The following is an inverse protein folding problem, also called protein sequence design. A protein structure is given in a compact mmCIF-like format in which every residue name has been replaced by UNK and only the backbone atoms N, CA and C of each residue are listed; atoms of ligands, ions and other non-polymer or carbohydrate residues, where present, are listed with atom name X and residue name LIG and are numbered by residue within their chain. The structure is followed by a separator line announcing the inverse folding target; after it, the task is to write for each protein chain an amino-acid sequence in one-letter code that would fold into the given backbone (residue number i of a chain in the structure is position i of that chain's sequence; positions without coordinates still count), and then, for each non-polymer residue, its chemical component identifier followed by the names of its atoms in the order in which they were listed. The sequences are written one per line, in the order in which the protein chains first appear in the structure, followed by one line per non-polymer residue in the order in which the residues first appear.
data_IF_139270508601
#
_entry.id   IF_139270508601
#
_cell.length_a   1.000
_cell.length_b   1.000
_cell.length_c   1.000
_cell.angle_alpha   90.00
_cell.angle_beta   90.00
_cell.angle_gamma   90.00
#
_symmetry.space_group_name_H-M   'P 1'
#
loop_
_entity.id
_entity.type
_entity.pdbx_description
1 polymer ?
#
# COMPACT_ATOMS: atom_id res chain seq x y z
N UNK A 1 19.11 -9.82 9.49
CA UNK A 1 17.57 -9.72 9.22
C UNK A 1 16.79 -8.66 9.04
N UNK A 2 16.96 -8.53 7.89
CA UNK A 2 16.58 -6.73 7.77
C UNK A 2 14.64 -7.31 7.07
N UNK A 3 13.68 -7.19 8.57
CA UNK A 3 12.53 -6.86 8.48
C UNK A 3 12.23 -5.66 8.10
N UNK A 4 11.56 -5.48 6.82
CA UNK A 4 10.62 -4.06 7.02
C UNK A 4 9.09 -4.00 7.58
N UNK A 5 8.76 -4.06 8.83
CA UNK A 5 7.52 -4.20 9.02
C UNK A 5 6.70 -2.60 8.74
N UNK A 6 5.85 -2.30 8.05
CA UNK A 6 4.77 -1.27 8.14
C UNK A 6 3.62 -1.16 8.25
N UNK A 7 2.94 -0.34 8.26
CA UNK A 7 1.44 -0.39 7.82
C UNK A 7 1.12 0.50 7.29
N UNK A 8 -0.21 -0.21 6.54
CA UNK A 8 -1.01 0.08 5.41
C UNK A 8 -2.01 0.64 5.86
N UNK A 9 -2.54 1.90 5.19
CA UNK A 9 -3.83 2.31 5.40
C UNK A 9 -4.68 2.20 3.99
N UNK A 10 -6.21 1.69 4.36
CA UNK A 10 -6.64 1.71 2.93
C UNK A 10 -7.99 2.26 2.87
N UNK A 11 -8.27 3.32 1.88
CA UNK A 11 -9.26 4.23 2.44
C UNK A 11 -10.38 4.13 1.18
N UNK A 12 -11.73 4.60 1.22
CA UNK A 12 -12.58 4.28 0.28
C UNK A 12 -12.27 2.87 -0.76
N UNK A 13 -12.61 2.69 -1.88
CA UNK A 13 -13.04 1.14 -2.50
C UNK A 13 -12.24 0.64 -2.26
N UNK A 14 -11.02 1.15 -2.06
CA UNK A 14 -9.83 0.02 -1.57
C UNK A 14 -10.07 -0.65 -0.04
N UNK A 15 -10.51 0.45 0.62
CA UNK A 15 -10.68 -0.04 1.95
C UNK A 15 -12.05 -1.58 1.85
N UNK A 16 -13.25 -0.96 1.17
CA UNK A 16 -14.23 -1.75 0.80
C UNK A 16 -13.73 -3.22 0.08
N UNK A 17 -13.08 -2.87 -0.92
CA UNK A 17 -12.54 -4.16 -1.36
C UNK A 17 -11.96 -4.96 -0.35
N UNK A 18 -10.67 -4.34 0.54
CA UNK A 18 -9.84 -5.35 1.23
C UNK A 18 -10.77 -6.17 2.64
N UNK A 19 -11.92 -4.91 2.69
CA UNK A 19 -12.68 -5.48 4.39
C UNK A 19 -12.23 -4.76 5.22
N UNK A 20 -10.90 -4.17 5.33
CA UNK A 20 -10.70 -3.71 6.02
C UNK A 20 -9.76 -2.36 5.83
N UNK A 21 -9.52 -1.22 6.87
CA UNK A 21 -9.02 -0.23 6.38
C UNK A 21 -7.26 -0.18 7.10
N UNK A 22 -7.02 -1.05 7.84
CA UNK A 22 -5.52 -1.09 8.11
C UNK A 22 -4.96 -2.47 8.43
N UNK A 23 -4.15 -2.50 8.03
CA UNK A 23 -3.08 -4.25 7.69
C UNK A 23 -1.62 -3.86 8.46
N UNK A 24 -0.76 -4.68 8.55
CA UNK A 24 0.72 -4.61 8.50
C UNK A 24 0.88 -5.62 8.14
N UNK A 25 2.20 -5.44 7.19
CA UNK A 25 3.02 -6.09 6.30
C UNK A 25 4.33 -5.97 6.73
N UNK A 26 4.75 -7.12 6.40
CA UNK A 26 6.31 -7.23 6.59
C UNK A 26 7.34 -7.82 5.60
N UNK A 27 8.02 -7.32 4.96
CA UNK A 27 8.86 -6.73 3.58
C UNK A 27 9.89 -7.02 3.62
N UNK A 28 10.85 -7.88 2.84
CA UNK A 28 12.67 -7.47 3.29
C UNK A 28 12.90 -6.40 2.83
N UNK A 29 13.99 -6.28 3.11
CA UNK A 29 14.81 -5.35 3.48
C UNK A 29 15.61 -5.46 1.87
N UNK A 30 16.40 -4.36 0.55
CA UNK A 30 15.52 -3.09 0.50
C UNK A 30 13.99 -3.07 0.17
N UNK A 31 13.20 -2.21 0.52
CA UNK A 31 11.77 -2.62 -0.01
C UNK A 31 11.64 -0.83 -0.58
N UNK A 32 10.23 -1.36 -1.72
CA UNK A 32 9.68 -0.18 -2.28
C UNK A 32 8.11 -0.05 -1.64
N UNK A 33 7.60 0.78 -2.48
CA UNK A 33 6.53 1.02 -2.42
C UNK A 33 5.60 0.24 -3.49
N UNK A 34 6.42 -0.47 -4.48
CA UNK A 34 5.83 -1.35 -5.16
C UNK A 34 6.00 -2.84 -4.22
N UNK A 35 6.88 -3.00 -3.47
CA UNK A 35 6.83 -4.35 -2.37
C UNK A 35 5.68 -4.39 -1.93
N UNK A 36 5.12 -3.22 -1.37
CA UNK A 36 3.99 -3.12 -0.15
C UNK A 36 2.58 -3.32 -0.94
N UNK A 37 2.61 -2.63 -2.64
CA UNK A 37 1.84 -3.33 -3.34
C UNK A 37 1.50 -4.53 -3.71
N UNK A 38 2.58 -5.40 -3.97
CA UNK A 38 2.68 -6.79 -4.19
C UNK A 38 2.40 -7.65 -3.70
N UNK A 39 2.92 -7.12 -2.30
CA UNK A 39 2.54 -7.87 -0.58
C UNK A 39 0.82 -8.39 -0.71
N UNK A 40 0.16 -6.66 -0.48
CA UNK A 40 -1.29 -6.58 -0.51
C UNK A 40 -1.59 -7.29 -1.58
N UNK A 41 -1.36 -7.23 -2.82
CA UNK A 41 -2.31 -7.79 -3.93
C UNK A 41 -1.94 -9.69 -3.07
N UNK A 42 -0.89 -10.36 -2.71
CA UNK A 42 -1.39 -11.49 -2.68
C UNK A 42 -2.29 -11.60 -1.18
N UNK A 43 -2.37 -11.11 -0.39
CA UNK A 43 -3.12 -11.05 0.58
C UNK A 43 -4.32 -11.19 -0.14
N UNK A 44 -4.65 -9.94 -0.81
CA UNK A 44 -6.12 -9.70 -0.74
C UNK A 44 -6.19 -9.10 -2.22
N UNK A 45 -6.45 -10.43 -2.77
CA UNK A 45 -6.40 -10.60 -4.32
C UNK A 45 -7.20 -9.50 -4.83
N UNK A 46 -8.45 -9.10 -4.19
CA UNK A 46 -9.42 -8.15 -4.94
C UNK A 46 -8.79 -6.69 -5.31
N UNK A 47 -7.76 -6.50 -4.20
CA UNK A 47 -7.01 -5.05 -4.60
C UNK A 47 -6.24 -5.40 -6.14
N UNK A 48 -6.17 -6.02 -6.53
CA UNK A 48 -5.39 -6.12 -8.17
C UNK A 48 -5.83 -4.65 -9.17
N UNK A 49 -7.51 -4.59 -8.87
CA UNK A 49 -8.33 -3.71 -9.98
C UNK A 49 -7.95 -2.62 -9.47
N UNK A 50 -7.29 -2.43 -8.56
CA UNK A 50 -6.92 -0.53 -7.98
C UNK A 50 -5.29 -0.60 -8.38
N UNK A 51 -4.71 -1.60 -9.14
CA UNK A 51 -3.20 -1.48 -9.10
C UNK A 51 -2.80 0.36 -9.96
N UNK A 52 -3.38 -0.17 -11.62
CA UNK A 52 -3.08 0.92 -12.38
C UNK A 52 -3.10 2.62 -12.08
N UNK A 53 -4.52 2.76 -10.63
CA UNK A 53 -5.17 4.02 -10.33
C UNK A 53 -4.79 4.30 -9.16
N UNK A 54 -4.84 3.75 -8.11
CA UNK A 54 -4.43 3.96 -6.78
C UNK A 54 -3.43 4.92 -6.67
N UNK A 55 -3.40 5.65 -5.84
CA UNK A 55 -2.41 6.32 -5.07
C UNK A 55 -1.77 6.18 -4.13
N UNK A 56 -0.59 6.59 -3.90
CA UNK A 56 0.24 5.83 -2.58
C UNK A 56 0.77 7.09 -2.16
N UNK A 57 0.78 7.09 -0.27
CA UNK A 57 1.91 7.84 0.17
C UNK A 57 2.33 6.78 0.98
N UNK A 58 3.54 7.56 1.43
CA UNK A 58 4.64 6.76 2.52
C UNK A 58 4.60 7.92 3.30
N UNK A 59 3.95 7.63 4.73
CA UNK A 59 4.46 8.91 5.42
C UNK A 59 3.60 9.89 4.85
N UNK A 60 2.51 9.85 5.17
CA UNK A 60 1.73 11.12 4.13
C UNK A 60 2.10 11.94 2.83
N UNK A 61 3.30 11.55 2.64
CA UNK A 61 3.47 12.36 1.32
C UNK A 61 3.13 11.22 -0.18
N UNK A 62 2.83 11.84 -0.94
CA UNK A 62 2.35 11.37 -2.22
C UNK A 62 4.21 10.58 -2.86
N UNK A 63 4.07 9.60 -3.35
CA UNK A 63 4.98 8.41 -3.27
C UNK A 63 4.88 7.67 -4.96
N UNK A 64 5.70 7.45 -5.50
CA UNK A 64 5.60 6.92 -6.67
C UNK A 64 5.86 5.55 -6.05
N UNK A 65 5.72 4.03 -7.32
CA UNK A 65 6.15 2.70 -6.64
C UNK A 65 7.56 2.54 -6.31
N UNK A 66 8.78 2.89 -7.00
CA UNK A 66 9.91 3.10 -6.41
C UNK A 66 10.18 4.13 -5.25
N UNK A 67 9.29 4.61 -4.33
CA UNK A 67 9.25 5.03 -3.15
C UNK A 67 10.15 4.33 -2.26
N UNK A 68 11.43 4.27 -1.53
CA UNK A 68 11.62 3.26 -0.42
C UNK A 68 10.88 3.35 0.63
N UNK A 69 10.76 2.29 1.33
CA UNK A 69 9.84 2.08 2.42
C UNK A 69 10.95 1.60 3.78
N UNK A 70 10.93 1.98 4.43
CA UNK A 70 11.07 1.39 5.77
C UNK A 70 10.77 0.76 6.74
N UNK A 71 11.36 0.38 8.29
CA UNK A 71 10.66 -0.34 9.11
C UNK A 71 10.19 0.58 10.13
N UNK A 72 8.78 0.51 9.54
CA UNK A 72 7.96 1.38 11.03
C UNK A 72 7.26 2.74 10.07
N UNK A 73 7.48 2.72 8.41
CA UNK A 73 6.44 3.69 7.96
C UNK A 73 5.26 3.57 7.58
N UNK A 74 4.32 4.44 7.25
CA UNK A 74 2.85 4.07 7.24
C UNK A 74 2.43 4.57 5.25
N UNK A 75 2.01 3.38 4.98
CA UNK A 75 1.77 3.36 3.21
C UNK A 75 0.35 3.70 3.43
N UNK A 76 -0.01 4.60 2.81
CA UNK A 76 -1.16 4.73 2.69
C UNK A 76 -1.86 4.14 1.18
N UNK A 77 -2.88 3.46 0.99
CA UNK A 77 -3.44 3.70 -0.90
C UNK A 77 -4.96 4.05 -0.83
N UNK A 78 -4.90 4.62 -1.78
CA UNK A 78 -6.01 5.58 -2.02
C UNK A 78 -7.10 5.27 -3.56
N UNK A 79 -8.08 4.97 -3.60
CA UNK A 79 -8.73 4.34 -4.54
C UNK A 79 -7.98 5.98 -5.68
N UNK A 80 -8.28 6.07 -6.86
CA UNK A 80 -8.42 7.58 -7.86
C UNK A 80 -9.25 8.00 -7.60
N UNK A 81 -9.80 9.38 -7.68
CA UNK A 81 -10.72 10.43 -7.15
C UNK A 81 -11.31 10.26 -8.48
N UNK A 82 -12.56 9.81 -8.50
CA UNK A 82 -13.81 10.07 -10.03
C UNK A 82 -14.15 11.38 -9.87
N UNK A 83 -13.81 11.84 -11.14
CA UNK A 83 -13.81 12.97 -11.42
C UNK A 83 -15.77 13.57 -11.46
N UNK A 84 -16.00 12.59 -10.78
CA UNK A 84 -17.73 13.28 -10.86
C UNK A 84 -18.11 13.07 -9.46
#
# INVERSE_FOLDING_TARGET
DNAVNITVLLFGACREAAGTGELRCTLSSPATAADAWGALKQRIPALAQFERTALVAVNEEHAGLAHPVQDGDTVAIFPPVSGG
#
